data_IF_873807971707
#
_entry.id   IF_873807971707
#
_cell.length_a   1.000
_cell.length_b   1.000
_cell.length_c   1.000
_cell.angle_alpha   90.00
_cell.angle_beta   90.00
_cell.angle_gamma   90.00
#
_symmetry.space_group_name_H-M   'P 1'
#
loop_
_entity.id
_entity.type
_entity.pdbx_description
1 polymer ?
#
# COMPACT_ATOMS: atom_id res chain seq x y z
N UNK A 1 18.53 6.43 -36.32
CA UNK A 1 17.44 5.38 -35.25
C UNK A 1 16.62 6.35 -34.48
N UNK A 2 15.35 6.05 -34.98
CA UNK A 2 14.07 6.54 -33.78
C UNK A 2 14.56 6.21 -32.73
N UNK A 3 14.69 7.02 -31.84
CA UNK A 3 14.66 6.49 -30.21
C UNK A 3 12.97 6.62 -29.88
N UNK A 4 12.15 5.65 -29.97
CA UNK A 4 11.15 5.69 -29.44
C UNK A 4 10.99 6.04 -27.74
N UNK A 5 10.81 7.21 -27.60
CA UNK A 5 10.69 7.43 -26.40
C UNK A 5 10.04 6.79 -25.51
N UNK A 6 10.07 5.85 -25.13
CA UNK A 6 9.03 4.86 -23.90
C UNK A 6 8.12 6.20 -23.13
N UNK A 7 6.92 5.34 -22.95
CA UNK A 7 5.91 6.06 -21.79
C UNK A 7 6.72 6.02 -20.59
N UNK A 8 7.39 5.02 -20.02
CA UNK A 8 8.66 5.08 -19.15
C UNK A 8 9.50 6.32 -18.94
N UNK A 9 10.44 6.26 -20.25
CA UNK A 9 11.16 6.98 -20.21
C UNK A 9 10.78 8.73 -20.13
N UNK A 10 9.56 8.94 -20.15
CA UNK A 10 8.74 10.18 -20.41
C UNK A 10 8.60 10.41 -18.94
N UNK A 11 8.00 9.83 -18.27
CA UNK A 11 7.57 9.54 -16.94
C UNK A 11 8.79 9.85 -15.91
N UNK A 12 10.23 9.47 -16.67
CA UNK A 12 11.04 9.40 -15.61
C UNK A 12 11.82 10.85 -15.60
N UNK A 13 11.80 10.91 -16.90
CA UNK A 13 13.01 12.64 -17.64
C UNK A 13 11.98 13.78 -16.68
N UNK A 14 10.25 13.55 -16.78
CA UNK A 14 10.03 14.40 -15.72
C UNK A 14 9.98 14.54 -14.21
N UNK A 15 10.50 13.51 -13.74
CA UNK A 15 10.87 13.07 -12.59
C UNK A 15 11.76 13.73 -11.84
N UNK A 16 12.83 13.41 -12.76
CA UNK A 16 14.23 13.84 -12.60
C UNK A 16 14.28 15.32 -12.81
N UNK A 17 13.53 15.93 -13.53
CA UNK A 17 13.07 17.40 -13.63
C UNK A 17 12.21 17.99 -12.71
N UNK A 18 11.98 17.20 -12.02
CA UNK A 18 10.93 17.88 -10.64
C UNK A 18 11.51 17.25 -9.77
N UNK A 19 12.36 16.77 -9.50
CA UNK A 19 13.22 16.33 -8.52
C UNK A 19 13.14 16.82 -6.77
N UNK A 20 13.54 18.37 -7.35
CA UNK A 20 13.54 19.30 -6.01
C UNK A 20 12.66 19.88 -5.68
N UNK A 21 11.74 20.21 -6.46
CA UNK A 21 10.45 20.51 -6.25
C UNK A 21 9.11 19.32 -5.09
N UNK A 22 9.91 18.11 -5.98
CA UNK A 22 9.34 16.92 -4.79
C UNK A 22 10.19 16.75 -3.82
N UNK A 23 10.97 16.88 -3.19
CA UNK A 23 11.79 17.35 -1.89
C UNK A 23 11.19 17.94 -1.20
N UNK A 24 10.86 19.52 -2.13
CA UNK A 24 10.31 20.66 -1.18
C UNK A 24 8.69 20.28 -0.80
N UNK A 25 8.35 19.52 -1.35
CA UNK A 25 7.25 18.78 -1.13
C UNK A 25 7.11 17.98 0.28
N UNK A 26 7.83 16.88 0.21
CA UNK A 26 7.70 15.68 1.60
C UNK A 26 8.49 16.88 2.74
N UNK A 27 9.17 17.68 2.54
CA UNK A 27 10.20 18.16 3.99
C UNK A 27 8.80 19.40 3.91
N UNK A 28 8.26 19.95 3.33
CA UNK A 28 7.26 20.81 3.83
C UNK A 28 6.17 20.59 4.77
N UNK A 29 6.04 18.99 4.81
CA UNK A 29 5.26 18.29 5.32
C UNK A 29 3.86 18.36 4.43
N UNK A 30 4.22 18.27 3.01
CA UNK A 30 3.07 18.58 2.25
C UNK A 30 1.95 19.29 2.06
N UNK A 31 2.50 20.74 2.33
CA UNK A 31 1.45 21.72 2.47
C UNK A 31 0.98 22.24 1.00
N UNK A 32 1.76 22.35 -0.08
CA UNK A 32 1.40 22.80 -1.51
C UNK A 32 1.57 21.45 -2.31
N UNK A 33 0.19 20.99 -2.47
CA UNK A 33 0.12 19.97 -3.52
C UNK A 33 -0.37 19.90 -4.66
N UNK A 34 0.23 21.29 -4.99
CA UNK A 34 0.94 21.32 -6.69
C UNK A 34 1.47 20.68 -7.84
N UNK A 35 2.33 19.99 -7.22
CA UNK A 35 3.66 19.45 -7.41
C UNK A 35 2.94 17.69 -7.39
N UNK A 36 2.17 17.46 -6.20
CA UNK A 36 1.74 16.48 -6.08
C UNK A 36 0.85 15.78 -7.02
N UNK A 37 -0.11 16.83 -7.58
CA UNK A 37 -1.11 16.94 -8.80
C UNK A 37 -0.82 16.21 -10.02
N UNK A 38 0.64 17.11 -10.39
CA UNK A 38 1.56 17.05 -11.10
C UNK A 38 1.79 15.49 -11.40
N UNK A 39 2.69 14.77 -10.40
CA UNK A 39 3.18 13.64 -10.39
C UNK A 39 2.02 12.81 -10.46
N UNK A 40 0.60 13.13 -9.88
CA UNK A 40 -0.56 11.85 -10.38
C UNK A 40 -1.02 11.82 -11.58
N UNK A 41 -0.80 13.05 -12.16
CA UNK A 41 -1.20 13.26 -13.61
C UNK A 41 -0.11 12.47 -14.69
N UNK A 42 0.99 12.82 -14.14
CA UNK A 42 1.89 11.83 -15.00
C UNK A 42 1.98 10.72 -15.18
N UNK A 43 2.30 10.05 -13.54
CA UNK A 43 1.83 8.73 -13.25
C UNK A 43 0.95 8.32 -14.22
N UNK A 44 -0.27 8.62 -14.39
CA UNK A 44 -1.64 8.40 -15.11
C UNK A 44 -1.61 8.59 -16.13
N UNK A 45 -0.91 9.12 -16.93
CA UNK A 45 -0.96 9.61 -18.48
C UNK A 45 0.44 8.49 -18.62
N UNK A 46 1.20 7.33 -18.11
CA UNK A 46 1.64 6.24 -18.05
C UNK A 46 0.54 5.31 -17.84
N UNK A 47 0.02 4.73 -16.52
CA UNK A 47 -1.18 4.07 -16.86
C UNK A 47 -1.94 4.72 -15.17
N UNK A 48 -3.21 4.50 -15.95
CA UNK A 48 -4.35 5.12 -15.53
C UNK A 48 -4.49 4.52 -13.67
N UNK A 49 -4.35 2.96 -13.59
CA UNK A 49 -4.49 2.38 -12.29
C UNK A 49 -3.50 2.64 -11.38
N UNK A 50 -2.22 3.57 -11.36
CA UNK A 50 -1.07 4.24 -11.08
C UNK A 50 -1.36 4.84 -10.37
N UNK A 51 -1.29 4.92 -8.61
CA UNK A 51 -1.18 6.14 -7.74
C UNK A 51 0.26 6.06 -7.10
N UNK A 52 0.54 7.78 -6.99
CA UNK A 52 2.16 7.95 -6.28
C UNK A 52 1.73 7.83 -4.57
N UNK A 53 2.77 7.64 -4.02
CA UNK A 53 3.09 7.71 -2.58
C UNK A 53 4.06 8.58 -2.65
N UNK A 54 4.42 9.26 -1.64
CA UNK A 54 5.89 10.24 -1.21
C UNK A 54 6.28 10.35 -0.13
N UNK A 55 7.29 10.06 1.07
CA UNK A 55 7.28 10.16 2.29
C UNK A 55 8.97 10.15 2.36
N UNK A 56 9.36 10.28 3.35
CA UNK A 56 10.91 10.20 3.77
C UNK A 56 11.02 8.97 4.65
N UNK A 57 11.83 8.37 5.01
CA UNK A 57 12.74 7.63 6.00
C UNK A 57 12.64 7.71 7.09
N UNK A 58 12.83 7.05 7.94
CA UNK A 58 14.08 7.45 9.26
C UNK A 58 15.15 8.07 8.95
N UNK A 59 15.99 7.81 7.61
CA UNK A 59 17.19 8.05 7.50
C UNK A 59 17.30 9.62 6.38
N UNK A 60 16.13 10.19 5.92
CA UNK A 60 16.13 11.23 6.02
C UNK A 60 16.41 10.93 4.30
N UNK A 61 15.97 9.87 3.71
CA UNK A 61 15.88 9.33 1.92
C UNK A 61 14.35 9.60 2.04
N UNK A 62 14.44 10.14 0.76
CA UNK A 62 13.31 10.45 0.29
C UNK A 62 12.88 9.10 -0.61
N UNK A 63 11.37 8.85 -0.44
CA UNK A 63 10.77 7.46 -1.02
C UNK A 63 9.92 7.55 -1.60
N UNK A 64 9.53 7.07 -2.92
CA UNK A 64 8.28 7.31 -4.18
C UNK A 64 8.18 5.84 -4.33
N UNK A 65 6.85 5.79 -3.88
CA UNK A 65 6.08 4.33 -3.78
C UNK A 65 5.12 4.50 -5.33
N UNK A 66 5.06 3.49 -5.87
CA UNK A 66 4.15 3.49 -7.07
C UNK A 66 2.88 2.45 -6.34
N UNK A 67 1.58 2.25 -6.36
CA UNK A 67 0.51 1.60 -5.78
C UNK A 67 -0.42 1.27 -6.87
N UNK A 68 -0.59 0.15 -7.46
CA UNK A 68 -1.98 -0.10 -8.32
C UNK A 68 -3.24 0.25 -7.11
N UNK A 69 -3.38 0.41 -5.77
CA UNK A 69 -3.98 0.45 -4.81
C UNK A 69 -5.21 -0.83 -4.99
N UNK A 70 -4.33 -2.00 -4.17
CA UNK A 70 -5.22 -3.11 -4.69
C UNK A 70 -5.98 -3.85 -6.12
N UNK A 71 -5.46 -3.20 -7.10
CA UNK A 71 -6.22 -3.56 -8.28
C UNK A 71 -5.12 -4.46 -9.18
N UNK A 72 -5.29 -5.55 -9.41
CA UNK A 72 -4.15 -6.68 -9.81
C UNK A 72 -3.32 -6.53 -11.15
N UNK A 73 -4.78 -6.01 -11.96
CA UNK A 73 -4.03 -5.38 -13.07
C UNK A 73 -3.07 -4.44 -13.30
N UNK A 74 -2.61 -3.61 -12.40
CA UNK A 74 -1.80 -2.46 -11.79
C UNK A 74 -0.54 -3.17 -11.31
N UNK A 75 -0.29 -4.47 -10.98
CA UNK A 75 0.58 -5.21 -11.48
C UNK A 75 2.11 -5.07 -11.96
N UNK A 76 1.67 -5.38 -13.21
CA UNK A 76 2.71 -5.37 -14.33
C UNK A 76 3.06 -4.03 -14.48
N UNK A 77 2.24 -3.09 -14.82
CA UNK A 77 2.44 -1.63 -14.93
C UNK A 77 3.72 -0.75 -13.30
N UNK A 78 3.12 -1.33 -12.70
CA UNK A 78 3.65 -0.75 -11.39
C UNK A 78 5.48 -1.20 -11.36
N UNK A 79 5.39 -2.80 -11.31
CA UNK A 79 6.71 -3.52 -11.94
C UNK A 79 7.69 -2.48 -13.09
N UNK A 80 6.96 -2.40 -13.85
CA UNK A 80 7.54 -1.75 -15.10
C UNK A 80 8.17 -0.23 -14.84
N UNK A 81 7.15 0.55 -14.82
CA UNK A 81 7.53 1.67 -14.50
C UNK A 81 8.89 1.88 -13.29
N UNK A 82 8.87 0.59 -11.96
CA UNK A 82 9.85 1.33 -10.93
C UNK A 82 11.43 0.58 -11.46
N UNK A 83 10.79 -0.35 -12.50
CA UNK A 83 12.41 -1.23 -12.97
C UNK A 83 12.94 -0.46 -14.23
N UNK A 84 12.10 0.40 -14.69
CA UNK A 84 12.67 1.69 -15.87
C UNK A 84 13.57 2.49 -14.98
N UNK A 85 13.10 2.89 -13.62
CA UNK A 85 13.84 4.04 -13.08
C UNK A 85 15.67 3.72 -13.10
N UNK A 86 15.59 5.58 -13.33
CA UNK A 86 16.87 5.73 -13.09
C UNK A 86 17.66 5.40 -11.45
N UNK A 87 18.97 5.18 -10.84
CA UNK A 87 19.11 5.36 -9.88
C UNK A 87 19.26 7.17 -9.57
N UNK A 88 19.01 7.23 -8.36
CA UNK A 88 18.81 9.05 -7.92
C UNK A 88 19.26 8.93 -6.80
N UNK A 89 20.48 9.60 -6.64
CA UNK A 89 20.67 9.70 -5.38
C UNK A 89 20.00 10.53 -4.53
N UNK A 90 19.70 9.92 -2.88
CA UNK A 90 18.50 10.45 -1.69
C UNK A 90 17.21 9.76 -2.10
N UNK A 91 17.21 8.38 -3.24
CA UNK A 91 16.33 8.29 -3.16
C UNK A 91 15.36 7.03 -3.39
N UNK A 92 14.88 6.56 -2.48
CA UNK A 92 14.52 5.09 -2.93
C UNK A 92 13.00 4.89 -3.74
N UNK A 93 12.96 3.55 -4.59
CA UNK A 93 11.98 3.70 -5.34
C UNK A 93 11.38 2.45 -5.17
N UNK A 94 10.24 2.29 -4.74
CA UNK A 94 9.64 0.96 -3.95
C UNK A 94 8.17 0.49 -5.14
N UNK A 95 7.39 -0.05 -5.36
CA UNK A 95 6.56 -0.87 -5.96
C UNK A 95 6.17 -1.86 -5.12
N UNK A 96 4.61 -1.03 -4.68
CA UNK A 96 3.60 -1.38 -3.64
C UNK A 96 3.93 -1.03 -2.45
N UNK A 97 3.04 -0.88 -1.39
CA UNK A 97 3.46 -0.32 -0.03
C UNK A 97 4.15 -1.47 0.52
N UNK A 98 5.10 -1.35 1.00
CA UNK A 98 6.34 -2.14 1.90
C UNK A 98 5.36 -2.33 3.59
N UNK A 99 5.20 -3.22 3.56
CA UNK A 99 4.86 -4.30 4.96
C UNK A 99 5.41 -3.44 6.14
N UNK A 100 4.88 -2.59 7.11
CA UNK A 100 5.46 -2.16 8.40
C UNK A 100 5.26 -3.21 10.09
N UNK A 101 5.65 -2.82 10.47
CA UNK A 101 5.84 -3.60 11.76
C UNK A 101 5.12 -2.62 13.25
N UNK A 102 5.27 -1.16 12.87
CA UNK A 102 3.88 -0.38 13.19
C UNK A 102 3.53 0.34 12.69
N UNK A 103 1.93 0.63 12.47
CA UNK A 103 1.25 1.62 11.56
C UNK A 103 0.11 1.47 12.24
N UNK A 104 -0.37 2.97 12.06
CA UNK A 104 -1.78 3.71 13.19
C UNK A 104 -2.41 4.25 11.75
N UNK A 105 -3.62 4.31 11.72
CA UNK A 105 -4.47 5.10 10.88
C UNK A 105 -5.36 5.99 11.61
N UNK A 106 -5.69 7.46 10.99
CA UNK A 106 -7.11 7.86 11.25
C UNK A 106 -7.41 8.66 10.37
N UNK A 107 -8.93 8.18 10.22
CA UNK A 107 -9.85 8.58 9.07
C UNK A 107 -11.03 9.13 9.39
N UNK A 108 -11.29 10.16 9.63
CA UNK A 108 -12.18 10.88 10.26
C UNK A 108 -11.74 10.85 11.64
N UNK A 109 -13.29 10.39 12.53
CA UNK A 109 -13.35 9.88 13.53
C UNK A 109 -13.01 8.45 13.69
N UNK A 110 -12.66 7.61 12.93
CA UNK A 110 -12.28 6.53 12.86
C UNK A 110 -10.59 6.16 13.36
N UNK A 111 -10.44 6.17 14.56
CA UNK A 111 -8.59 6.09 14.74
C UNK A 111 -8.09 4.46 15.12
N UNK A 112 -7.46 3.72 14.76
CA UNK A 112 -6.98 2.44 14.38
C UNK A 112 -5.69 2.40 14.79
N UNK A 113 -5.25 1.45 16.13
CA UNK A 113 -3.75 0.86 15.75
C UNK A 113 -3.58 -0.18 15.50
N UNK A 114 -1.96 -0.87 14.74
CA UNK A 114 -2.45 -2.46 15.36
C UNK A 114 -3.21 -3.11 16.32
N UNK A 115 -2.61 -2.98 17.54
CA UNK A 115 -3.55 -3.25 18.83
C UNK A 115 -5.28 -3.15 18.85
N UNK A 116 -5.41 -2.78 17.92
CA UNK A 116 -7.33 -2.72 18.02
C UNK A 116 -8.00 -3.64 16.94
N UNK A 117 -6.74 -3.95 16.04
CA UNK A 117 -7.12 -5.37 15.36
C UNK A 117 -7.05 -7.10 15.45
N UNK A 118 -7.62 -7.92 15.38
CA UNK A 118 -7.75 -9.10 15.11
C UNK A 118 -7.69 -10.04 13.93
N UNK A 119 -7.50 -10.89 13.53
CA UNK A 119 -7.80 -11.27 12.38
C UNK A 119 -8.48 -13.24 12.55
N UNK A 120 -9.40 -13.08 11.47
CA UNK A 120 -9.80 -14.46 11.90
C UNK A 120 -9.25 -14.67 9.88
N UNK A 121 -8.93 -15.82 10.12
CA UNK A 121 -8.88 -16.32 8.81
C UNK A 121 -8.95 -18.05 8.33
N UNK A 122 -8.70 -18.19 6.96
CA UNK A 122 -8.68 -19.23 6.56
C UNK A 122 -7.81 -19.48 5.59
N UNK A 123 -6.88 -20.33 5.48
CA UNK A 123 -6.14 -20.71 4.86
C UNK A 123 -6.30 -21.72 3.70
N UNK A 124 -5.92 -21.43 2.41
CA UNK A 124 -6.07 -22.76 1.29
C UNK A 124 -4.67 -22.94 1.07
N UNK A 125 -3.89 -23.53 2.03
CA UNK A 125 -2.70 -24.61 1.54
C UNK A 125 -2.24 -24.40 -0.28
N UNK A 126 -3.37 -25.62 -0.71
CA UNK A 126 -3.31 -25.86 -1.81
C UNK A 126 -2.99 -24.93 -3.38
N UNK A 127 -3.95 -24.37 -3.13
CA UNK A 127 -4.24 -22.80 -3.49
C UNK A 127 -3.43 -21.40 -3.64
N UNK A 128 -2.67 -21.32 -2.34
CA UNK A 128 -1.67 -20.76 -2.01
C UNK A 128 -2.74 -19.34 -1.47
N UNK A 129 -3.91 -19.45 -1.24
CA UNK A 129 -4.85 -18.27 -1.01
C UNK A 129 -5.03 -18.10 0.86
N UNK A 130 -5.82 -16.65 1.17
CA UNK A 130 -6.26 -16.94 2.72
C UNK A 130 -7.37 -16.08 2.54
N UNK A 131 -8.76 -16.67 2.92
CA UNK A 131 -9.95 -15.38 3.64
C UNK A 131 -9.52 -14.93 4.99
N UNK A 132 -9.80 -13.44 4.58
CA UNK A 132 -9.30 -13.00 5.98
C UNK A 132 -11.18 -12.16 6.40
N UNK A 133 -10.90 -12.25 8.00
CA UNK A 133 -11.97 -11.20 8.42
C UNK A 133 -11.23 -10.37 9.62
N UNK A 134 -11.12 -9.47 9.19
CA UNK A 134 -10.60 -7.79 10.08
C UNK A 134 -11.50 -7.41 11.24
N UNK A 135 -11.03 -8.15 12.23
CA UNK A 135 -12.10 -7.83 13.67
C UNK A 135 -11.97 -6.46 14.04
N UNK A 136 -12.48 -5.53 14.17
CA UNK A 136 -11.86 -3.99 15.32
C UNK A 136 -12.78 -4.65 16.11
N UNK A 137 -12.12 -3.07 17.58
CA UNK A 137 -12.24 -3.61 18.76
C UNK A 137 -13.75 -2.42 19.05
N UNK A 138 -14.15 -1.62 18.24
CA UNK A 138 -15.39 -0.50 18.01
C UNK A 138 -15.76 -0.88 16.82
N UNK A 139 -15.80 -1.34 15.66
CA UNK A 139 -16.65 -1.67 14.40
C UNK A 139 -17.53 -1.30 14.56
N UNK A 140 -18.03 -0.26 13.45
CA UNK A 140 -19.19 0.18 12.91
C UNK A 140 -19.70 -0.72 11.77
N UNK A 141 -20.56 -1.39 11.09
CA UNK A 141 -20.60 -1.66 9.94
C UNK A 141 -21.37 -0.68 8.97
N UNK A 142 -21.92 0.51 9.67
CA UNK A 142 -22.37 1.49 9.06
C UNK A 142 -21.52 2.65 8.67
N UNK A 143 -19.97 2.38 9.45
CA UNK A 143 -19.12 3.30 8.80
C UNK A 143 -18.48 2.94 7.90
N UNK A 144 -18.14 3.45 6.79
CA UNK A 144 -17.30 2.90 5.63
C UNK A 144 -15.90 3.32 5.77
N UNK A 145 -15.71 4.19 6.71
CA UNK A 145 -14.17 4.53 7.30
C UNK A 145 -13.23 3.24 7.99
N UNK A 146 -14.43 2.48 8.65
CA UNK A 146 -13.62 1.61 9.20
C UNK A 146 -12.85 0.24 8.13
N UNK A 147 -13.46 0.27 7.12
CA UNK A 147 -13.53 -0.73 5.60
C UNK A 147 -12.23 -0.15 4.93
N UNK A 148 -12.49 1.18 4.81
CA UNK A 148 -11.15 2.14 4.33
C UNK A 148 -9.34 1.77 5.19
N UNK A 149 -9.77 1.90 6.41
CA UNK A 149 -9.06 1.79 7.33
C UNK A 149 -8.58 0.24 7.40
N UNK A 150 -9.22 -0.70 7.45
CA UNK A 150 -8.47 -2.21 7.53
C UNK A 150 -7.87 -2.56 6.28
N UNK A 151 -8.38 -2.05 4.99
CA UNK A 151 -8.06 -1.92 3.72
C UNK A 151 -6.72 -1.48 3.78
N UNK A 152 -6.14 -0.49 4.38
CA UNK A 152 -5.00 0.24 4.72
C UNK A 152 -4.01 -0.40 5.50
N UNK A 153 -4.68 -0.58 6.67
CA UNK A 153 -3.86 -1.45 7.71
C UNK A 153 -3.59 -2.87 7.23
N UNK A 154 -4.34 -3.38 6.52
CA UNK A 154 -3.58 -4.78 5.57
C UNK A 154 -2.64 -4.43 4.82
N UNK A 155 -2.79 -3.17 4.01
CA UNK A 155 -1.82 -2.79 2.87
C UNK A 155 -0.68 -2.46 3.42
N UNK A 156 -0.33 -1.67 4.59
CA UNK A 156 0.92 -1.66 4.98
C UNK A 156 1.08 -1.95 6.28
N UNK A 157 0.91 -3.46 6.62
CA UNK A 157 1.53 -4.08 7.91
C UNK A 157 1.70 -5.63 7.06
N UNK A 158 0.33 -6.09 6.26
CA UNK A 158 0.57 -6.98 5.26
C UNK A 158 1.32 -7.31 4.31
N UNK A 159 1.84 -5.67 3.89
CA UNK A 159 2.10 -5.77 2.47
C UNK A 159 1.41 -5.62 1.08
N UNK A 160 1.29 -4.36 0.51
CA UNK A 160 0.04 -5.02 -0.83
C UNK A 160 0.11 -5.84 -1.62
N UNK A 161 1.78 -6.00 -1.79
CA UNK A 161 1.88 -7.87 -2.76
C UNK A 161 1.63 -9.03 -1.76
N UNK A 162 1.42 -8.95 -0.59
CA UNK A 162 0.75 -9.93 -0.02
C UNK A 162 -0.50 -10.09 -0.47
N UNK A 163 -1.14 -9.05 -0.32
CA UNK A 163 -2.64 -8.80 -0.48
C UNK A 163 -3.32 -8.70 -1.83
N UNK A 164 -2.55 -8.40 -2.65
CA UNK A 164 -2.90 -9.10 -3.89
C UNK A 164 -2.51 -10.43 -4.55
N UNK A 165 -1.37 -10.81 -3.68
CA UNK A 165 -0.72 -12.15 -4.26
C UNK A 165 -1.65 -12.96 -3.43
N UNK A 166 -2.11 -13.37 -2.40
CA UNK A 166 -2.50 -14.13 -1.14
C UNK A 166 -3.91 -13.94 -1.15
N UNK A 167 -4.25 -12.66 -0.53
CA UNK A 167 -5.90 -12.90 -0.08
C UNK A 167 -6.73 -12.71 -1.53
N UNK A 168 -7.68 -13.73 -0.84
CA UNK A 168 -8.63 -14.03 -1.99
C UNK A 168 -10.44 -13.26 -1.69
N UNK A 169 -10.28 -13.42 0.18
CA UNK A 169 -11.56 -12.32 0.84
C UNK A 169 -11.27 -11.63 1.47
N UNK A 170 -11.69 -10.60 1.92
CA UNK A 170 -11.43 -9.94 2.94
C UNK A 170 -13.42 -9.63 3.80
N UNK A 171 -13.63 -10.01 5.21
CA UNK A 171 -14.43 -9.44 5.45
C UNK A 171 -14.34 -8.82 6.80
N UNK A 172 -15.62 -8.09 7.15
CA UNK A 172 -15.24 -7.07 8.75
C UNK A 172 -15.83 -7.42 9.28
N UNK A 173 -15.75 -7.67 10.78
CA UNK A 173 -16.26 -7.87 12.09
C UNK A 173 -16.02 -7.09 13.22
N UNK A 174 -16.94 -6.69 14.35
CA UNK A 174 -16.46 -6.00 15.67
C UNK A 174 -16.37 -7.32 16.52
N UNK A 175 -15.04 -7.06 17.39
CA UNK A 175 -14.78 -7.73 18.05
C UNK A 175 -15.81 -8.60 19.29
N UNK A 176 -16.46 -7.92 19.53
CA UNK A 176 -17.87 -9.09 20.29
C UNK A 176 -18.84 -10.08 19.23
N UNK A 177 -18.69 -9.76 18.12
CA UNK A 177 -19.56 -11.05 17.19
C UNK A 177 -18.59 -11.76 16.77
N UNK A 178 -16.81 -12.22 17.59
CA UNK A 178 -16.16 -13.07 17.02
C UNK A 178 -16.72 -14.41 17.62
N UNK A 179 -16.64 -15.52 17.30
CA UNK A 179 -17.36 -16.93 17.53
C UNK A 179 -15.84 -17.34 18.69
N UNK A 180 -16.72 -17.52 19.74
CA UNK A 180 -16.09 -17.90 21.05
C UNK A 180 -15.13 -19.13 20.62
N UNK A 181 -15.16 -20.15 19.81
CA UNK A 181 -14.81 -21.02 19.26
C UNK A 181 -13.22 -20.99 18.11
N UNK A 182 -13.51 -19.69 17.74
CA UNK A 182 -12.75 -18.94 16.69
C UNK A 182 -11.53 -18.38 17.44
N UNK A 183 -10.31 -18.90 17.23
CA UNK A 183 -8.67 -18.50 17.35
C UNK A 183 -8.52 -17.11 16.46
N UNK A 184 -8.06 -16.13 17.04
CA UNK A 184 -7.55 -15.00 16.24
C UNK A 184 -6.03 -14.30 16.38
N UNK A 185 -5.53 -14.33 15.67
CA UNK A 185 -4.09 -13.73 15.15
C UNK A 185 -3.94 -12.28 15.16
N UNK A 186 -2.56 -11.90 15.02
CA UNK A 186 -2.87 -10.46 14.79
C UNK A 186 -2.23 -10.17 13.57
N UNK A 187 -2.53 -8.61 13.30
CA UNK A 187 -1.81 -8.64 11.55
C UNK A 187 -0.45 -9.25 11.34
N UNK A 188 0.60 -8.78 12.21
CA UNK A 188 1.78 -9.19 12.08
C UNK A 188 1.92 -10.72 11.75
N UNK A 189 1.21 -12.05 12.76
CA UNK A 189 1.11 -12.91 13.14
C UNK A 189 0.53 -13.64 11.03
N UNK A 190 -0.65 -12.75 10.87
CA UNK A 190 -0.74 -13.35 9.76
C UNK A 190 -0.08 -12.86 8.26
N UNK A 191 0.77 -11.76 8.48
CA UNK A 191 2.24 -11.75 7.43
C UNK A 191 2.96 -12.81 7.65
N UNK A 192 3.59 -13.15 8.19
CA UNK A 192 4.23 -14.67 8.76
C UNK A 192 4.01 -15.43 8.23
N UNK A 193 2.53 -15.92 8.58
CA UNK A 193 2.11 -16.79 7.98
C UNK A 193 2.06 -16.89 6.61
N UNK A 194 1.41 -15.58 5.72
CA UNK A 194 1.28 -15.77 4.13
C UNK A 194 3.01 -15.81 3.86
N UNK A 195 3.77 -15.65 4.49
CA UNK A 195 5.44 -15.35 4.06
C UNK A 195 5.86 -16.76 4.15
N UNK A 196 5.45 -17.63 5.50
CA UNK A 196 6.09 -18.83 5.58
C UNK A 196 4.97 -20.13 4.89
N UNK A 197 3.88 -20.20 4.50
CA UNK A 197 3.26 -21.14 4.27
C UNK A 197 2.57 -21.14 2.68
N UNK A 198 2.61 -19.78 2.19
CA UNK A 198 1.54 -19.58 0.75
C UNK A 198 2.65 -19.43 -0.28
N UNK A 199 3.67 -18.98 0.34
CA UNK A 199 5.26 -19.08 -0.82
C UNK A 199 5.91 -20.16 -0.98
#
# INVERSE_FOLDING_TARGET
MRTFNSKEKKFWDWFVKNKTKLEEFIDSNQKDYSIYLELTSELKSYNELLNPELTGDEEGVYCFIVTPDGIREGVEPTTKIIYSGPEIVGWKFFRFRQAKDKFGIKINEVDVDIADIKILRKLDIENKGVDITVCFKNYEDANSDFKTAGFLMLDHVVGEMNMLARVDAVDFLSWNDIPKQEETITLLALRKEIEEKLY
#
